data_IF_104409722534
#
_entry.id   IF_104409722534
#
_cell.length_a   1.000
_cell.length_b   1.000
_cell.length_c   1.000
_cell.angle_alpha   90.00
_cell.angle_beta   90.00
_cell.angle_gamma   90.00
#
_symmetry.space_group_name_H-M   'P 1'
#
loop_
_entity.id
_entity.type
_entity.pdbx_description
1 polymer ?
#
# COMPACT_ATOMS: atom_id res chain seq x y z
N UNK A 1 16.00 -12.75 -6.19
CA UNK A 1 14.53 -11.46 -6.45
C UNK A 1 15.29 -10.21 -6.11
N UNK A 2 14.52 -8.97 -6.74
CA UNK A 2 14.77 -7.67 -6.29
C UNK A 2 13.55 -7.17 -5.44
N UNK A 3 13.92 -7.20 -3.89
CA UNK A 3 12.92 -6.60 -3.10
C UNK A 3 12.96 -4.77 -2.85
N UNK A 4 14.01 -4.08 -3.05
CA UNK A 4 14.24 -3.18 -2.43
C UNK A 4 13.88 -2.21 -3.87
N UNK A 5 13.49 -1.13 -4.13
CA UNK A 5 13.69 0.15 -4.97
C UNK A 5 13.91 1.52 -4.38
N UNK A 6 15.15 2.18 -4.62
CA UNK A 6 15.19 3.17 -3.80
C UNK A 6 14.87 4.10 -4.95
N UNK A 7 13.81 5.44 -4.50
CA UNK A 7 13.53 6.55 -4.84
C UNK A 7 14.06 7.27 -6.46
N UNK A 8 13.32 7.66 -6.94
CA UNK A 8 13.51 8.01 -8.24
C UNK A 8 12.52 9.14 -8.74
N UNK A 9 13.07 10.49 -9.06
CA UNK A 9 12.20 11.61 -9.15
C UNK A 9 12.13 11.46 -10.89
N UNK A 10 10.75 10.86 -11.75
CA UNK A 10 10.08 10.88 -12.56
C UNK A 10 8.99 11.56 -12.78
N UNK A 11 8.74 12.64 -13.58
CA UNK A 11 7.23 12.92 -14.10
C UNK A 11 6.74 12.58 -15.16
N UNK A 12 5.71 12.65 -15.21
CA UNK A 12 4.56 11.48 -15.57
C UNK A 12 4.29 10.03 -15.04
N UNK A 13 4.26 9.11 -16.04
CA UNK A 13 3.71 8.06 -15.18
C UNK A 13 5.68 7.05 -14.91
N UNK A 14 5.72 6.72 -14.22
CA UNK A 14 6.79 5.78 -13.49
C UNK A 14 6.53 4.40 -13.43
N UNK A 15 6.82 3.37 -13.88
CA UNK A 15 7.42 2.14 -13.40
C UNK A 15 8.14 2.27 -12.32
N UNK A 16 7.67 1.62 -11.28
CA UNK A 16 8.78 1.07 -9.97
C UNK A 16 8.81 0.14 -9.52
N UNK A 17 7.89 -1.14 -9.41
CA UNK A 17 8.30 -2.00 -9.31
C UNK A 17 8.29 -2.86 -10.67
N UNK A 18 9.46 -3.37 -11.09
CA UNK A 18 9.43 -4.42 -12.59
C UNK A 18 9.63 -5.86 -12.11
N UNK A 19 9.45 -6.47 -12.88
CA UNK A 19 9.39 -8.47 -13.17
C UNK A 19 10.75 -8.22 -12.47
N UNK A 20 12.22 -8.23 -12.39
CA UNK A 20 12.59 -8.67 -10.96
C UNK A 20 12.70 -8.46 -9.86
N UNK A 21 11.28 -8.12 -9.55
CA UNK A 21 10.57 -8.51 -8.21
C UNK A 21 10.40 -10.08 -7.95
N UNK A 22 9.73 -10.70 -9.46
CA UNK A 22 9.49 -12.04 -9.46
C UNK A 22 7.89 -12.21 -8.66
N UNK A 23 6.82 -11.04 -8.46
CA UNK A 23 5.72 -10.88 -8.20
C UNK A 23 5.01 -10.72 -9.45
N UNK A 24 4.04 -12.21 -9.27
CA UNK A 24 3.18 -12.52 -10.13
C UNK A 24 1.65 -12.20 -10.40
N UNK A 25 1.28 -11.72 -9.36
CA UNK A 25 -0.33 -10.81 -9.14
C UNK A 25 -0.54 -9.37 -8.78
N UNK A 26 0.81 -8.86 -8.47
CA UNK A 26 0.70 -7.73 -8.21
C UNK A 26 1.80 -6.79 -8.72
N UNK A 27 1.78 -5.44 -8.63
CA UNK A 27 2.52 -4.34 -9.06
C UNK A 27 2.06 -2.75 -8.67
N UNK A 28 2.95 -2.26 -8.47
CA UNK A 28 3.38 -0.91 -8.13
C UNK A 28 4.24 0.28 -9.18
N UNK A 29 3.32 1.38 -9.40
CA UNK A 29 3.59 2.00 -10.09
C UNK A 29 3.25 3.87 -9.68
N UNK A 30 3.99 4.69 -10.01
CA UNK A 30 3.69 6.24 -9.48
C UNK A 30 3.30 7.09 -10.60
N UNK A 31 2.09 8.06 -10.50
CA UNK A 31 2.33 8.91 -10.90
C UNK A 31 2.61 10.25 -10.51
N UNK A 32 2.89 11.65 -11.27
CA UNK A 32 3.39 12.52 -10.37
C UNK A 32 3.19 13.54 -11.79
N UNK A 33 2.58 14.65 -11.64
CA UNK A 33 2.20 16.04 -12.61
C UNK A 33 1.80 17.22 -12.08
N UNK A 34 2.32 17.61 -12.61
CA UNK A 34 2.37 19.68 -12.20
C UNK A 34 1.10 20.25 -12.98
N UNK A 35 0.59 20.57 -11.66
CA UNK A 35 -0.38 21.82 -11.80
C UNK A 35 -1.07 22.05 -13.74
N UNK A 36 -2.11 21.35 -14.31
CA UNK A 36 -2.56 21.68 -15.68
C UNK A 36 -2.21 20.52 -16.68
N UNK A 37 -1.48 19.56 -16.34
CA UNK A 37 -0.72 18.77 -17.04
C UNK A 37 -1.77 17.55 -16.90
N UNK A 38 -1.75 16.54 -17.60
CA UNK A 38 -2.47 15.28 -18.12
C UNK A 38 -2.05 14.46 -18.45
N UNK A 39 -2.06 12.89 -18.59
CA UNK A 39 -1.73 11.66 -19.14
C UNK A 39 -3.05 10.94 -19.41
N UNK A 40 -2.55 10.13 -20.48
CA UNK A 40 -3.76 8.68 -20.90
C UNK A 40 -2.94 7.72 -20.55
N UNK A 41 -3.49 6.65 -19.92
CA UNK A 41 -3.04 5.01 -19.53
C UNK A 41 -4.12 4.38 -19.93
N UNK A 42 -3.62 2.89 -19.38
CA UNK A 42 -4.60 1.56 -19.53
C UNK A 42 -4.59 1.23 -18.55
N UNK A 43 -5.72 0.32 -18.04
CA UNK A 43 -5.34 -0.69 -16.82
C UNK A 43 -4.61 -1.93 -17.35
N UNK A 44 -5.09 -2.29 -18.26
CA UNK A 44 -4.82 -3.47 -19.71
C UNK A 44 -5.10 -4.53 -18.28
N UNK A 45 -4.44 -6.15 -18.15
CA UNK A 45 -4.88 -6.65 -17.39
C UNK A 45 -5.36 -6.53 -15.90
N UNK A 46 -4.52 -5.47 -15.45
CA UNK A 46 -4.72 -5.17 -13.53
C UNK A 46 -6.17 -4.75 -13.61
N UNK A 47 -6.46 -4.94 -12.56
CA UNK A 47 -7.43 -3.89 -11.73
C UNK A 47 -6.83 -3.35 -11.03
N UNK A 48 -6.61 -1.52 -10.79
CA UNK A 48 -5.91 -0.74 -10.49
C UNK A 48 -6.38 0.39 -9.39
N UNK A 49 -5.93 0.28 -7.95
CA UNK A 49 -6.17 1.65 -7.08
C UNK A 49 -5.25 2.68 -7.33
N UNK A 50 -6.18 3.93 -8.00
CA UNK A 50 -5.59 5.00 -7.96
C UNK A 50 -5.19 5.94 -6.39
N UNK A 51 -4.19 5.84 -5.81
CA UNK A 51 -4.51 6.50 -4.07
C UNK A 51 -3.82 7.96 -4.60
N UNK A 52 -4.50 8.98 -3.91
CA UNK A 52 -3.97 10.28 -4.12
C UNK A 52 -2.60 10.58 -3.10
N UNK A 53 -1.63 10.71 -3.29
CA UNK A 53 -0.98 10.65 -2.05
C UNK A 53 -0.49 12.09 -1.81
N UNK A 54 -0.86 13.12 -2.54
CA UNK A 54 -0.99 14.40 -2.62
C UNK A 54 -1.50 15.21 -3.70
N UNK A 55 -2.06 16.35 -3.30
CA UNK A 55 -2.77 17.20 -4.27
C UNK A 55 -3.99 17.10 -4.88
N UNK A 56 -4.21 17.71 -6.38
CA UNK A 56 -5.98 16.99 -6.42
C UNK A 56 -6.31 17.02 -8.09
N UNK A 57 -6.65 16.42 -8.55
CA UNK A 57 -7.23 15.88 -9.93
C UNK A 57 -8.16 15.60 -10.63
N UNK A 58 -8.53 15.55 -11.73
CA UNK A 58 -9.53 14.92 -12.63
C UNK A 58 -9.14 13.40 -12.71
N UNK A 59 -9.87 12.16 -13.05
CA UNK A 59 -9.75 10.90 -13.14
C UNK A 59 -10.90 10.65 -14.48
N UNK A 60 -10.78 9.99 -15.12
CA UNK A 60 -12.20 9.95 -16.46
C UNK A 60 -11.42 8.43 -16.72
N UNK A 61 -12.48 7.62 -16.93
CA UNK A 61 -12.51 6.38 -17.41
C UNK A 61 -13.98 6.31 -18.31
N UNK A 62 -13.69 6.28 -19.58
CA UNK A 62 -15.17 6.10 -20.16
C UNK A 62 -16.05 7.40 -19.77
N UNK A 63 -16.93 6.49 -19.37
CA UNK A 63 -18.41 7.67 -18.88
C UNK A 63 -18.25 8.00 -17.18
N UNK A 64 -17.47 6.78 -16.41
CA UNK A 64 -17.24 7.62 -15.30
C UNK A 64 -16.08 8.46 -15.18
N UNK A 65 -16.76 9.71 -14.47
CA UNK A 65 -15.58 10.66 -14.20
C UNK A 65 -15.45 11.23 -12.62
N UNK A 66 -14.65 11.05 -11.86
CA UNK A 66 -14.13 11.32 -10.84
C UNK A 66 -13.41 12.66 -10.53
N UNK A 67 -14.19 14.05 -10.75
CA UNK A 67 -13.77 15.35 -11.03
C UNK A 67 -12.93 15.87 -9.82
N UNK A 68 -12.13 16.75 -9.52
CA UNK A 68 -11.72 17.50 -8.48
C UNK A 68 -11.37 16.64 -7.54
N UNK A 69 -10.93 15.56 -6.95
CA UNK A 69 -10.52 14.62 -6.29
C UNK A 69 -9.27 14.53 -5.49
N UNK A 70 -8.81 14.39 -4.34
CA UNK A 70 -7.60 14.68 -3.66
C UNK A 70 -8.19 15.95 -2.56
N UNK A 71 -8.02 16.12 -1.58
CA UNK A 71 -7.55 17.36 -0.63
C UNK A 71 -6.73 17.21 0.43
N UNK A 72 -5.67 15.95 0.32
CA UNK A 72 -4.17 16.09 1.05
C UNK A 72 -2.99 16.77 0.56
N UNK A 73 -2.34 17.59 0.89
CA UNK A 73 -1.26 18.07 0.52
C UNK A 73 0.20 17.00 0.76
N UNK A 74 0.20 16.27 1.73
CA UNK A 74 0.11 14.85 1.74
C UNK A 74 0.05 13.47 2.57
N UNK A 75 0.60 12.79 2.33
CA UNK A 75 -0.05 11.30 3.19
C UNK A 75 -0.32 11.48 4.30
N UNK A 76 0.47 12.59 5.11
CA UNK A 76 0.17 12.98 6.86
C UNK A 76 -0.69 14.30 6.91
N UNK A 77 -1.51 14.20 6.14
CA UNK A 77 -2.39 15.32 6.31
C UNK A 77 -3.71 14.90 5.99
N UNK A 78 -4.25 13.68 5.92
CA UNK A 78 -5.46 13.18 6.04
C UNK A 78 -5.94 11.88 5.31
N UNK A 79 -7.01 11.04 5.25
CA UNK A 79 -7.33 9.48 4.84
C UNK A 79 -7.04 10.38 2.84
N UNK A 80 -6.63 9.08 2.12
CA UNK A 80 -7.39 9.46 0.63
C UNK A 80 -8.49 9.57 0.29
N UNK A 81 -8.26 9.76 -0.92
CA UNK A 81 -9.10 9.39 -2.17
C UNK A 81 -8.30 8.69 -2.90
N UNK A 82 -9.04 7.53 -3.22
CA UNK A 82 -8.74 6.15 -4.06
C UNK A 82 -9.90 6.30 -5.05
N UNK A 83 -9.42 5.99 -6.57
CA UNK A 83 -10.19 5.94 -7.50
C UNK A 83 -9.45 4.16 -7.86
N UNK A 84 -10.79 3.18 -7.50
CA UNK A 84 -10.88 2.32 -8.81
C UNK A 84 -11.07 2.29 -9.80
N UNK A 85 -10.26 1.65 -10.75
CA UNK A 85 -10.18 1.37 -12.24
C UNK A 85 -10.33 0.06 -12.39
N UNK A 86 -11.15 -0.78 -13.52
CA UNK A 86 -10.90 -2.28 -13.63
C UNK A 86 -9.99 -2.22 -14.70
N UNK A 87 -10.00 -3.54 -14.89
CA UNK A 87 -9.20 -4.04 -16.18
C UNK A 87 -10.01 -4.09 -17.45
N UNK A 88 -8.92 -3.86 -18.13
CA UNK A 88 -9.28 -2.93 -19.89
C UNK A 88 -9.87 -2.27 -20.02
N UNK A 89 -9.45 -0.75 -19.66
CA UNK A 89 -10.09 -0.01 -19.08
C UNK A 89 -9.26 1.53 -19.45
N UNK A 90 -8.89 2.09 -20.71
CA UNK A 90 -8.73 3.48 -20.95
C UNK A 90 -8.96 4.45 -20.26
N UNK A 91 -8.10 5.35 -19.88
CA UNK A 91 -8.15 6.64 -17.86
C UNK A 91 -7.27 7.55 -18.65
N UNK A 92 -7.81 8.63 -18.27
CA UNK A 92 -6.85 9.79 -17.84
C UNK A 92 -6.98 10.34 -16.59
N UNK A 93 -6.06 11.29 -16.40
CA UNK A 93 -5.01 11.96 -15.05
C UNK A 93 -5.20 13.08 -15.74
N UNK A 94 -5.62 14.29 -15.07
CA UNK A 94 -5.30 15.87 -15.07
C UNK A 94 -5.30 16.14 -13.71
N UNK A 95 -3.78 16.42 -13.33
CA UNK A 95 -3.52 17.20 -12.56
C UNK A 95 -4.59 18.70 -12.03
N UNK A 96 -4.83 18.83 -10.92
CA UNK A 96 -5.69 20.25 -10.50
C UNK A 96 -5.03 21.03 -9.76
N UNK A 97 -5.46 22.14 -9.11
CA UNK A 97 -5.24 23.15 -7.96
C UNK A 97 -3.56 23.35 -8.17
N UNK A 98 -3.16 23.87 -7.04
CA UNK A 98 -2.02 24.64 -7.37
C UNK A 98 -0.53 23.95 -6.68
N UNK A 99 -0.46 23.02 -6.42
CA UNK A 99 1.12 21.78 -6.05
C UNK A 99 0.64 20.48 -6.93
N UNK A 100 1.61 20.38 -7.12
CA UNK A 100 2.20 18.55 -7.89
C UNK A 100 1.08 17.01 -7.65
N UNK A 101 0.12 16.82 -8.21
CA UNK A 101 -0.83 15.68 -8.54
C UNK A 101 0.03 14.21 -8.23
N UNK A 102 0.57 13.57 -7.01
CA UNK A 102 1.03 12.76 -6.59
C UNK A 102 0.36 11.40 -6.76
N UNK A 103 0.01 9.86 -7.28
CA UNK A 103 -0.71 9.25 -6.90
C UNK A 103 0.03 8.00 -7.34
N UNK A 104 -0.30 6.88 -6.11
CA UNK A 104 0.45 5.60 -5.90
C UNK A 104 -0.61 4.86 -6.90
N UNK A 105 -0.26 4.20 -8.32
CA UNK A 105 -0.61 2.93 -9.25
C UNK A 105 -0.57 1.76 -8.52
N UNK A 106 -1.61 1.21 -7.39
CA UNK A 106 -1.55 -0.07 -6.75
C UNK A 106 -2.33 -0.94 -7.91
N UNK A 107 -1.52 -2.47 -8.41
CA UNK A 107 -1.90 -2.95 -9.72
C UNK A 107 -2.38 -4.57 -9.34
N UNK A 108 -3.34 -4.64 -9.34
CA UNK A 108 -3.58 -6.53 -9.52
C UNK A 108 -4.09 -7.11 -10.49
N UNK A 109 -3.44 -8.47 -11.12
CA UNK A 109 -4.07 -9.14 -12.22
C UNK A 109 -5.49 -9.25 -12.08
N UNK A 110 -6.34 -9.42 -12.36
CA UNK A 110 -8.02 -9.37 -12.23
C UNK A 110 -8.02 -9.99 -13.33
N UNK A 111 -9.25 -11.74 -13.02
CA UNK A 111 -9.65 -12.32 -14.27
C UNK A 111 -11.35 -11.70 -14.36
N UNK A 112 -11.74 -10.69 -13.47
CA UNK A 112 -13.35 -10.03 -13.57
C UNK A 112 -13.12 -8.73 -13.99
N UNK A 113 -14.37 -7.91 -14.68
CA UNK A 113 -14.10 -6.67 -14.41
C UNK A 113 -15.57 -5.96 -13.81
N UNK A 114 -14.90 -5.09 -13.20
CA UNK A 114 -16.08 -4.65 -12.28
C UNK A 114 -16.37 -3.18 -12.88
N UNK A 115 -17.39 -2.44 -12.04
CA UNK A 115 -17.87 -0.90 -12.21
C UNK A 115 -16.36 0.09 -11.54
N UNK A 116 -15.52 1.14 -11.73
CA UNK A 116 -15.09 1.86 -11.72
C UNK A 116 -15.88 2.45 -10.78
N UNK A 117 -15.23 3.24 -9.61
CA UNK A 117 -15.56 4.13 -8.37
C UNK A 117 -14.59 4.78 -7.81
N UNK A 118 -15.42 5.56 -6.58
CA UNK A 118 -14.83 6.49 -5.51
C UNK A 118 -14.61 5.77 -4.22
N UNK A 119 -13.32 5.47 -3.83
CA UNK A 119 -13.51 6.08 -2.04
C UNK A 119 -12.97 6.87 -1.97
N UNK A 120 -14.52 7.80 -1.38
CA UNK A 120 -13.85 8.48 -0.54
C UNK A 120 -13.28 8.77 1.14
N UNK A 121 -12.25 9.95 1.61
CA UNK A 121 -12.03 9.97 2.39
C UNK A 121 -12.62 9.44 3.93
N UNK A 122 -14.09 9.86 3.59
CA UNK A 122 -15.10 9.46 4.58
C UNK A 122 -15.17 8.32 4.45
N UNK A 123 -15.35 7.52 3.75
CA UNK A 123 -15.82 6.34 3.71
C UNK A 123 -14.71 5.13 4.40
N UNK A 124 -13.06 5.79 4.59
CA UNK A 124 -12.03 4.82 4.90
C UNK A 124 -11.95 4.78 6.05
N UNK A 125 -11.99 3.65 6.63
CA UNK A 125 -12.41 3.31 8.42
C UNK A 125 -10.55 2.91 8.89
N UNK A 126 -10.48 3.75 10.11
CA UNK A 126 -8.79 4.06 10.58
C UNK A 126 -9.66 2.71 11.92
N UNK A 127 -8.83 1.56 11.64
CA UNK A 127 -8.27 0.82 13.16
C UNK A 127 -7.11 1.10 13.52
N UNK A 128 -7.26 1.21 14.89
CA UNK A 128 -5.73 1.67 15.82
C UNK A 128 -5.30 0.34 16.52
N UNK A 129 -4.17 -0.40 16.10
CA UNK A 129 -3.74 -1.62 15.86
C UNK A 129 -2.39 -1.26 16.50
N UNK A 130 -2.60 -2.78 17.90
CA UNK A 130 -1.24 -2.65 19.06
C UNK A 130 -1.01 -2.05 20.07
N UNK A 131 -0.07 -1.91 20.92
CA UNK A 131 0.17 -1.22 22.05
C UNK A 131 1.34 -1.04 22.12
N UNK A 132 1.81 0.08 23.57
CA UNK A 132 2.95 0.59 23.29
C UNK A 132 3.55 1.53 21.74
N UNK A 133 5.16 0.36 21.47
CA UNK A 133 5.93 0.26 21.11
C UNK A 133 5.42 -0.27 19.36
N UNK A 134 4.08 -1.14 19.24
CA UNK A 134 3.55 -1.73 18.16
C UNK A 134 2.50 -0.96 17.64
N UNK A 135 2.06 0.47 18.22
CA UNK A 135 0.76 1.16 18.02
C UNK A 135 0.81 1.47 16.45
N UNK A 136 0.06 1.69 15.67
CA UNK A 136 -0.07 2.18 14.58
C UNK A 136 -1.36 2.35 14.02
N UNK A 137 -2.24 3.70 13.12
CA UNK A 137 -3.11 3.77 12.44
C UNK A 137 -3.10 2.98 10.93
N UNK A 138 -3.86 2.46 10.74
CA UNK A 138 -4.09 1.38 9.91
C UNK A 138 -5.20 1.88 8.91
N UNK A 139 -5.47 2.31 7.91
CA UNK A 139 -6.49 2.88 7.18
C UNK A 139 -7.36 1.82 6.24
N UNK A 140 -7.80 1.30 6.64
CA UNK A 140 -8.80 0.04 4.83
C UNK A 140 -9.13 1.10 3.85
N UNK A 141 -8.24 0.79 2.97
CA UNK A 141 -9.33 1.69 1.85
C UNK A 141 -9.45 0.72 1.12
N UNK A 142 -9.52 -0.24 0.47
CA UNK A 142 -10.18 -1.32 -0.61
C UNK A 142 -9.94 -2.88 0.42
N UNK A 143 -10.76 -3.06 1.38
CA UNK A 143 -10.97 -4.46 1.86
C UNK A 143 -12.27 -4.79 1.81
N UNK A 144 -12.68 -5.52 3.66
CA UNK A 144 -13.62 -6.54 3.47
C UNK A 144 -15.13 -5.53 2.31
N UNK A 145 -15.11 -4.52 2.59
CA UNK A 145 -16.43 -3.70 2.54
C UNK A 145 -16.69 -3.58 1.01
N UNK A 146 -15.53 -3.26 0.59
CA UNK A 146 -15.67 -4.10 -1.60
C UNK A 146 -15.76 -4.98 -1.49
N UNK A 147 -16.34 -6.00 -0.62
CA UNK A 147 -16.45 -7.83 -1.51
C UNK A 147 -17.49 -7.75 -2.48
N UNK A 148 -17.03 -8.11 -3.75
CA UNK A 148 -18.03 -8.50 -4.69
C UNK A 148 -17.98 -6.99 -5.82
N UNK A 149 -17.67 -5.99 -5.44
CA UNK A 149 -17.03 -4.79 -6.45
C UNK A 149 -15.60 -4.64 -6.85
N UNK A 150 -14.71 -5.36 -6.30
CA UNK A 150 -13.52 -5.63 -7.12
C UNK A 150 -13.28 -7.22 -7.12
N UNK A 151 -12.15 -7.50 -8.31
CA UNK A 151 -11.83 -8.99 -8.16
C UNK A 151 -10.80 -9.78 -6.87
N UNK A 152 -9.60 -8.79 -6.95
CA UNK A 152 -8.49 -9.90 -5.75
C UNK A 152 -8.33 -8.85 -4.71
N UNK A 153 -8.46 -7.29 -5.47
CA UNK A 153 -6.94 -5.62 -4.87
C UNK A 153 -7.67 -6.15 -3.63
N UNK A 154 -7.04 -6.15 -2.59
CA UNK A 154 -6.56 -5.68 -1.21
C UNK A 154 -5.47 -4.56 -0.98
N UNK A 155 -6.01 -3.64 -0.45
CA UNK A 155 -5.64 -2.38 -0.78
C UNK A 155 -5.69 -1.35 0.55
N UNK A 156 -4.76 -0.65 1.49
CA UNK A 156 -4.92 0.29 2.87
C UNK A 156 -3.32 0.62 2.95
N UNK A 157 -3.20 1.54 3.82
CA UNK A 157 -2.83 2.59 4.10
C UNK A 157 -1.99 1.95 5.55
N UNK A 158 -0.76 2.38 6.10
CA UNK A 158 -0.78 2.45 7.66
C UNK A 158 0.48 3.39 8.02
N UNK A 159 0.27 3.89 8.99
CA UNK A 159 0.62 5.15 9.94
C UNK A 159 1.46 4.82 10.82
N UNK A 160 2.94 4.74 11.02
CA UNK A 160 3.94 3.79 12.19
C UNK A 160 4.11 5.41 12.77
N UNK A 161 4.10 5.81 14.50
CA UNK A 161 4.10 6.47 15.12
C UNK A 161 6.27 6.34 15.06
N UNK A 162 6.86 7.67 15.52
CA UNK A 162 8.09 7.65 15.59
C UNK A 162 8.71 7.01 16.82
N UNK A 163 9.98 5.91 16.57
CA UNK A 163 10.54 5.19 17.00
C UNK A 163 9.66 3.61 17.26
N UNK A 164 8.50 3.89 16.85
CA UNK A 164 8.31 2.28 17.03
C UNK A 164 7.99 0.84 15.85
N UNK A 165 7.28 0.03 15.82
CA UNK A 165 7.53 -1.21 15.12
C UNK A 165 5.90 -1.21 14.34
N UNK A 166 5.85 -1.34 13.29
CA UNK A 166 4.48 -1.86 13.20
C UNK A 166 4.79 -2.94 12.06
N UNK A 167 3.74 -3.89 11.39
CA UNK A 167 3.52 -5.29 11.21
C UNK A 167 4.37 -6.02 11.93
N UNK A 168 4.33 -5.92 13.40
CA UNK A 168 4.47 -6.45 14.55
C UNK A 168 3.53 -6.65 15.53
N UNK A 169 3.50 -7.70 15.99
CA UNK A 169 4.45 -9.31 16.12
C UNK A 169 4.63 -9.29 14.64
N UNK A 170 5.66 -10.10 13.90
CA UNK A 170 6.12 -9.88 12.34
C UNK A 170 5.33 -11.13 12.49
N UNK A 171 4.56 -11.16 10.89
CA UNK A 171 3.77 -12.18 10.41
C UNK A 171 3.83 -12.08 8.93
N UNK A 172 3.12 -13.25 8.34
CA UNK A 172 3.96 -13.74 6.76
C UNK A 172 2.15 -14.13 6.39
N UNK A 173 1.96 -14.26 4.65
CA UNK A 173 1.37 -15.06 4.08
C UNK A 173 1.57 -15.13 2.86
N UNK A 174 2.60 -16.33 3.03
CA UNK A 174 3.40 -16.71 1.66
C UNK A 174 2.89 -18.27 1.46
N UNK A 175 1.84 -18.68 2.36
CA UNK A 175 1.59 -20.07 1.86
C UNK A 175 0.18 -20.43 2.18
N UNK A 176 -0.65 -21.14 0.88
CA UNK A 176 -1.79 -20.90 1.29
C UNK A 176 -2.34 -22.24 2.00
N UNK A 177 -2.86 -22.25 3.21
CA UNK A 177 -3.14 -22.99 4.31
C UNK A 177 -4.45 -22.85 5.21
N UNK A 178 -5.37 -21.85 4.01
CA UNK A 178 -6.61 -21.44 4.86
C UNK A 178 -7.41 -22.74 6.02
N UNK A 179 -7.67 -22.18 7.00
CA UNK A 179 -8.04 -20.96 7.23
C UNK A 179 -7.02 -20.14 8.91
N UNK A 180 -5.78 -20.96 8.40
CA UNK A 180 -4.38 -20.40 9.24
C UNK A 180 -3.50 -19.23 8.36
N UNK A 181 -3.56 -19.24 7.18
CA UNK A 181 -2.67 -18.66 6.35
C UNK A 181 -2.98 -18.27 4.83
N UNK A 182 -2.71 -17.12 4.37
CA UNK A 182 -3.19 -16.95 3.08
C UNK A 182 -2.14 -16.31 2.29
N UNK A 183 -2.01 -17.11 1.08
CA UNK A 183 -0.86 -17.16 0.04
C UNK A 183 -1.11 -15.57 -0.55
N UNK A 184 -0.14 -14.27 -0.10
CA UNK A 184 -0.25 -12.94 -0.78
C UNK A 184 0.60 -12.57 -1.00
N UNK A 185 1.08 -11.87 -2.28
CA UNK A 185 1.94 -10.63 -2.19
C UNK A 185 2.03 -9.59 -1.99
N UNK A 186 2.50 -9.21 -1.34
CA UNK A 186 2.47 -7.53 -1.04
C UNK A 186 4.16 -6.26 -1.57
N UNK A 187 3.20 -4.77 -1.33
CA UNK A 187 4.02 -4.20 -1.69
C UNK A 187 4.01 -3.09 -1.13
N UNK A 188 5.16 -2.72 -0.32
CA UNK A 188 5.08 -1.74 0.38
C UNK A 188 6.10 -0.25 -0.38
N UNK A 189 5.20 0.81 -0.50
CA UNK A 189 5.37 2.07 -0.62
C UNK A 189 5.49 3.01 0.14
N UNK A 190 7.05 3.54 0.17
CA UNK A 190 7.47 4.19 2.34
C UNK A 190 6.88 6.13 1.98
N UNK A 191 6.22 6.94 2.75
CA UNK A 191 6.85 8.27 2.92
C UNK A 191 6.85 7.98 3.80
N UNK A 192 8.21 9.42 4.42
CA UNK A 192 8.65 9.76 5.89
C UNK A 192 8.09 11.53 6.26
N UNK A 193 8.13 11.46 7.46
CA UNK A 193 7.97 12.82 8.23
C UNK A 193 8.57 13.39 9.38
N UNK A 194 9.53 13.98 9.45
CA UNK A 194 10.45 14.55 8.22
C UNK A 194 11.15 13.59 6.96
N UNK A 195 11.12 14.47 5.85
CA UNK A 195 11.15 13.84 4.62
C UNK A 195 12.61 13.26 4.70
N UNK A 196 13.72 13.63 5.65
CA UNK A 196 15.06 13.43 5.72
C UNK A 196 15.28 11.99 6.31
N UNK A 197 14.27 11.76 7.37
CA UNK A 197 14.08 10.43 7.76
C UNK A 197 14.76 9.04 7.35
N UNK A 198 14.02 8.43 8.18
CA UNK A 198 14.05 7.03 7.72
C UNK A 198 13.58 5.85 8.44
N UNK A 199 13.29 4.49 8.44
CA UNK A 199 12.54 3.65 8.58
C UNK A 199 13.83 2.34 8.25
N UNK A 200 13.44 1.07 8.96
CA UNK A 200 14.27 -0.37 9.05
C UNK A 200 13.00 -1.33 8.51
N UNK A 201 13.10 -1.55 7.12
CA UNK A 201 11.86 -3.03 6.70
C UNK A 201 12.90 -3.81 7.05
N UNK A 202 12.89 -4.43 7.64
CA UNK A 202 13.78 -6.26 8.44
C UNK A 202 12.34 -6.89 7.46
N UNK A 203 13.19 -8.46 6.52
CA UNK A 203 12.61 -9.21 5.98
C UNK A 203 13.33 -10.68 6.06
N UNK A 204 12.79 -11.65 6.93
CA UNK A 204 12.73 -12.73 7.14
C UNK A 204 12.08 -14.09 7.14
N UNK A 205 12.53 -15.56 7.02
CA UNK A 205 11.32 -16.57 7.10
C UNK A 205 12.08 -17.65 8.35
N UNK A 206 11.56 -18.60 8.24
CA UNK A 206 11.86 -19.47 9.63
C UNK A 206 13.30 -20.05 9.49
N UNK A 207 13.64 -20.38 8.45
CA UNK A 207 15.36 -20.81 8.38
C UNK A 207 16.39 -19.80 7.66
N UNK A 208 15.73 -18.70 7.89
CA UNK A 208 16.88 -17.43 7.50
C UNK A 208 17.77 -17.38 6.01
N UNK A 209 16.50 -18.39 5.55
CA UNK A 209 17.10 -18.40 3.74
C UNK A 209 16.98 -16.64 3.39
N UNK A 210 15.91 -16.65 3.48
CA UNK A 210 15.48 -15.06 3.47
C UNK A 210 16.08 -14.44 4.74
N UNK A 211 17.19 -13.18 4.78
CA UNK A 211 17.78 -12.58 6.19
C UNK A 211 18.02 -11.25 5.55
N UNK A 212 17.03 -10.23 5.47
CA UNK A 212 17.72 -9.03 4.87
C UNK A 212 17.08 -8.00 5.76
N UNK A 213 18.12 -6.94 5.97
CA UNK A 213 17.14 -5.21 6.44
C UNK A 213 17.70 -3.81 5.53
N UNK A 214 16.84 -3.24 4.89
CA UNK A 214 16.81 -2.26 4.25
C UNK A 214 16.53 -1.05 5.17
N UNK A 215 17.28 -0.31 4.95
CA UNK A 215 17.13 1.20 5.61
C UNK A 215 16.20 2.16 4.45
N UNK A 216 14.92 2.51 4.51
CA UNK A 216 13.64 2.17 3.93
C UNK A 216 13.63 4.40 4.05
N UNK A 217 13.43 4.83 2.68
CA UNK A 217 12.99 6.66 3.21
C UNK A 217 12.25 7.43 2.40
N UNK A 218 12.02 8.76 2.37
CA UNK A 218 10.64 8.81 1.89
C UNK A 218 10.90 8.59 0.00
N UNK A 219 9.80 8.26 -0.28
CA UNK A 219 9.55 7.22 -1.46
C UNK A 219 10.30 5.79 -2.05
N UNK A 220 10.75 5.19 -1.12
CA UNK A 220 11.06 4.21 -1.44
C UNK A 220 10.07 2.86 -1.12
N UNK A 221 10.08 1.76 -2.15
CA UNK A 221 9.66 1.06 -2.11
C UNK A 221 10.14 -0.97 -2.10
N UNK A 222 8.95 -1.73 -1.52
CA UNK A 222 9.70 -3.11 -1.21
C UNK A 222 8.83 -3.88 -1.62
N UNK A 223 8.92 -4.84 -2.29
CA UNK A 223 8.51 -6.37 -3.11
C UNK A 223 8.78 -7.29 -1.76
N UNK A 224 7.30 -7.70 -1.65
CA UNK A 224 7.36 -9.03 -0.38
C UNK A 224 6.69 -9.70 -1.24
N UNK A 225 7.41 -10.70 -1.63
CA UNK A 225 6.96 -12.21 -1.97
C UNK A 225 6.70 -13.32 -0.92
N UNK A 226 7.61 -13.18 -0.06
CA UNK A 226 7.53 -14.14 1.17
C UNK A 226 8.04 -13.31 2.67
N UNK A 227 7.72 -14.55 3.73
CA UNK A 227 8.70 -14.46 4.86
C UNK A 227 7.85 -13.20 5.90
N UNK A 228 8.46 -13.19 6.71
CA UNK A 228 7.87 -12.19 7.85
C UNK A 228 8.53 -10.70 7.20
N UNK A 229 7.66 -10.01 7.69
CA UNK A 229 8.19 -8.51 7.14
C UNK A 229 8.07 -7.12 8.01
N UNK A 230 8.37 -7.14 9.53
CA UNK A 230 8.27 -5.86 10.75
C UNK A 230 8.89 -4.66 9.84
N UNK A 231 7.93 -3.45 10.42
CA UNK A 231 8.70 -2.39 9.83
C UNK A 231 9.03 -1.28 11.27
N UNK A 232 10.35 -0.90 11.34
CA UNK A 232 10.99 -0.22 12.48
C UNK A 232 10.86 1.56 11.96
N UNK A 233 10.22 2.36 12.57
CA UNK A 233 10.12 3.48 12.46
C UNK A 233 11.54 4.15 13.46
N UNK A 234 12.65 4.69 12.54
CA UNK A 234 13.68 5.81 13.27
C UNK A 234 12.79 6.93 14.34
N UNK A 235 13.45 6.85 15.47
CA UNK A 235 13.06 7.96 16.30
C UNK A 235 13.00 9.52 15.96
N UNK A 236 11.98 9.68 15.98
CA UNK A 236 11.84 11.32 15.79
C UNK A 236 10.97 11.06 13.99
N UNK A 237 10.77 10.68 13.24
CA UNK A 237 10.19 10.27 12.35
C UNK A 237 9.01 9.09 12.31
N UNK A 238 7.99 9.78 11.88
CA UNK A 238 7.03 9.45 11.64
C UNK A 238 6.91 8.45 10.07
N UNK A 239 6.48 7.40 9.90
CA UNK A 239 6.68 6.68 8.73
C UNK A 239 5.20 6.19 8.24
N UNK A 240 4.99 6.31 6.83
CA UNK A 240 3.75 5.91 6.21
C UNK A 240 3.97 4.83 5.29
N UNK A 241 3.49 3.95 5.15
CA UNK A 241 3.74 3.03 3.65
C UNK A 241 2.26 2.80 3.07
N UNK A 242 1.97 2.92 2.17
CA UNK A 242 0.88 2.28 1.23
C UNK A 242 1.14 0.86 0.75
N UNK A 243 0.00 -0.23 0.90
CA UNK A 243 0.55 -1.35 0.95
C UNK A 243 -1.09 -1.48 -0.20
N UNK A 244 -0.11 -2.51 -0.64
CA UNK A 244 -1.05 -3.21 -1.84
C UNK A 244 -0.96 -4.84 -1.90
N UNK A 245 -1.86 -5.79 -1.71
CA UNK A 245 -1.98 -7.55 -1.48
C UNK A 245 -2.85 -8.08 -3.02
N UNK A 246 -2.60 -9.10 -3.02
CA UNK A 246 -3.30 -10.28 -3.96
C UNK A 246 -2.76 -11.47 -3.66
N UNK A 247 -3.46 -12.31 -4.06
CA UNK A 247 -3.48 -13.61 -3.89
C UNK A 247 -4.09 -14.51 -4.76
N UNK A 248 -4.05 -15.43 -4.95
CA UNK A 248 -5.21 -16.78 -5.63
C UNK A 248 -5.85 -17.61 -4.92
N UNK A 249 -6.11 -16.83 -3.50
CA UNK A 249 -6.60 -17.82 -2.85
C UNK A 249 -7.94 -16.89 -1.71
N UNK A 250 -8.05 -16.01 -2.66
CA UNK A 250 -9.33 -14.82 -2.25
C UNK A 250 -9.02 -13.52 -1.67
N UNK A 251 -9.76 -12.47 -1.37
CA UNK A 251 -9.35 -11.55 -0.70
C UNK A 251 -9.81 -11.74 0.58
N UNK A 252 -9.64 -12.96 1.67
CA UNK A 252 -9.80 -12.52 3.15
C UNK A 252 -8.06 -12.40 3.31
N UNK A 253 -7.60 -11.43 4.44
CA UNK A 253 -6.46 -11.13 5.41
C UNK A 253 -6.72 -12.42 6.27
N UNK A 254 -5.41 -13.43 6.11
CA UNK A 254 -5.70 -14.21 6.97
C UNK A 254 -3.79 -14.12 7.36
N UNK A 255 -2.64 -13.56 7.69
CA UNK A 255 -1.61 -13.37 7.99
C UNK A 255 -1.58 -14.58 9.36
N UNK A 256 -0.48 -15.05 9.16
CA UNK A 256 0.42 -16.09 10.11
C UNK A 256 1.24 -15.10 11.00
N UNK A 257 1.34 -15.65 12.26
CA UNK A 257 2.12 -14.74 12.79
C UNK A 257 3.03 -15.53 13.14
N UNK A 258 4.66 -14.96 12.97
CA UNK A 258 6.06 -15.85 13.82
C UNK A 258 5.25 -16.24 14.95
N UNK A 259 5.92 -17.55 15.25
CA UNK A 259 4.98 -18.41 16.70
C UNK A 259 6.26 -17.82 17.42
N UNK A 260 7.24 -17.12 17.17
CA UNK A 260 8.65 -17.11 18.72
C UNK A 260 7.86 -15.69 18.73
N UNK A 261 7.26 -15.04 18.56
CA UNK A 261 7.13 -13.31 18.69
C UNK A 261 5.59 -13.41 19.27
N UNK A 262 4.80 -14.24 18.87
CA UNK A 262 3.22 -14.11 18.84
C UNK A 262 3.05 -14.01 20.20
N UNK A 263 4.12 -14.66 21.66
CA UNK A 263 3.95 -13.68 23.07
C UNK A 263 3.57 -12.22 23.23
N UNK A 264 3.68 -11.24 21.76
CA UNK A 264 4.08 -10.42 21.78
C UNK A 264 2.47 -10.18 22.25
N UNK A 265 1.41 -9.84 21.08
CA UNK A 265 -0.25 -10.20 21.06
C UNK A 265 -0.50 -9.93 22.53
N UNK A 266 -0.29 -11.68 23.02
CA UNK A 266 -0.76 -11.91 24.21
C UNK A 266 -0.67 -10.75 25.09
N UNK A 267 0.47 -10.37 25.46
CA UNK A 267 0.90 -9.29 26.43
C UNK A 267 0.28 -7.83 26.60
N UNK A 268 0.24 -7.51 24.90
CA UNK A 268 -0.79 -6.30 24.81
C UNK A 268 -2.11 -6.00 25.64
N UNK A 269 -2.72 -7.27 26.03
CA UNK A 269 -3.97 -6.95 26.59
C UNK A 269 -3.88 -6.71 28.15
N UNK A 270 -2.97 -7.06 28.38
CA UNK A 270 -2.23 -6.91 29.86
C UNK A 270 -1.96 -5.77 30.05
N UNK A 271 -1.79 -4.57 29.70
CA UNK A 271 -1.06 -3.26 29.13
C UNK A 271 -1.77 -2.04 28.86
N UNK A 272 -3.49 -2.64 28.61
CA UNK A 272 -4.40 -1.56 28.57
C UNK A 272 -5.17 -0.92 29.53
N UNK A 273 -4.29 0.16 30.40
CA UNK A 273 -4.70 1.31 31.20
C UNK A 273 -6.36 1.81 31.05
#
# INVERSE_FOLDING_TARGET
MKHFYEKQEVKGYQKIVDDAAGLEVIGFDKIYLEPGESIELESGVYELGLVILAGKGDIVAGEFKALDKGQRNDVFSGKPTTIYIPRDTAYSVTAKGYIPLEIGVCKVKADKKYEPFVVEPEEVVTEHRGQLNCQRDVNDIITSKYEGKVDKIVLGETYGCPGQWSSYPSHKHDTDRMPYEVNMEEIYHFKVNPPQGFGIQVMYNDDFSLNESYMVRNDDTIAIKEGYHPVAAAPGYSIYYLWVMAGTSGRKLTPCDDPKHAWVKAVEHMVKY
#
